data_IF_877170548885
#
_entry.id   IF_877170548885
#
_cell.length_a   1.000
_cell.length_b   1.000
_cell.length_c   1.000
_cell.angle_alpha   90.00
_cell.angle_beta   90.00
_cell.angle_gamma   90.00
#
_symmetry.space_group_name_H-M   'P 1'
#
loop_
_entity.id
_entity.type
_entity.pdbx_description
1 polymer ?
#
# COMPACT_ATOMS: atom_id res chain seq x y z
N UNK A 1 -2.89 -3.87 7.47
CA UNK A 1 -3.08 -4.25 5.91
C UNK A 1 -3.06 -2.61 5.52
N UNK A 2 -2.36 -1.88 4.62
CA UNK A 2 -2.89 -1.37 3.91
C UNK A 2 -2.92 -1.80 2.34
N UNK A 3 -4.08 -1.42 1.51
CA UNK A 3 -4.18 -1.69 0.13
C UNK A 3 -4.51 -0.90 -0.80
N UNK A 4 -2.82 -0.63 -1.73
CA UNK A 4 -2.78 -0.38 -2.36
C UNK A 4 -3.14 -1.35 -4.11
N UNK A 5 -4.14 -0.39 -4.85
CA UNK A 5 -4.45 -0.41 -6.18
C UNK A 5 -4.12 0.77 -7.28
N UNK A 6 -2.96 -0.16 -8.24
CA UNK A 6 -2.26 0.73 -9.26
C UNK A 6 -3.21 0.04 -10.39
N UNK A 7 -4.23 1.65 -10.52
CA UNK A 7 -4.83 1.13 -11.95
C UNK A 7 -4.00 1.87 -13.07
N UNK A 8 -3.44 1.03 -13.71
CA UNK A 8 -2.08 1.59 -14.87
C UNK A 8 -2.38 1.00 -16.05
N UNK A 9 -2.46 2.10 -17.26
CA UNK A 9 -2.54 1.43 -18.78
C UNK A 9 -1.68 0.45 -19.00
N UNK A 10 -2.39 -0.71 -19.72
CA UNK A 10 -1.94 -1.84 -19.96
C UNK A 10 -0.36 -2.14 -20.53
N UNK A 11 0.97 -2.57 -19.73
CA UNK A 11 2.66 -2.65 -20.89
C UNK A 11 2.86 -1.05 -20.29
N UNK A 12 2.53 -0.40 -19.28
CA UNK A 12 3.21 1.16 -18.69
C UNK A 12 4.46 0.70 -18.08
N UNK A 13 3.92 -0.36 -16.95
CA UNK A 13 4.97 -0.67 -16.16
C UNK A 13 5.91 -2.53 -16.35
N UNK A 14 6.60 -2.76 -16.37
CA UNK A 14 7.58 -3.88 -16.76
C UNK A 14 7.19 -4.83 -15.52
N UNK A 15 7.48 -6.04 -15.20
CA UNK A 15 7.53 -6.91 -14.24
C UNK A 15 8.58 -6.47 -12.77
N UNK A 16 9.63 -5.78 -13.32
CA UNK A 16 10.65 -5.02 -12.40
C UNK A 16 10.05 -4.10 -12.06
N UNK A 17 9.57 -3.38 -12.80
CA UNK A 17 9.19 -1.85 -12.30
C UNK A 17 7.97 -2.48 -11.28
N UNK A 18 7.28 -3.08 -11.44
CA UNK A 18 6.08 -3.87 -10.96
C UNK A 18 6.69 -4.12 -9.12
N UNK A 19 7.47 -5.15 -8.88
CA UNK A 19 8.25 -5.40 -7.88
C UNK A 19 8.63 -4.60 -7.69
N UNK A 20 9.77 -4.05 -8.00
CA UNK A 20 10.52 -2.69 -7.38
C UNK A 20 9.94 -1.41 -6.98
N UNK A 21 8.43 -1.17 -7.29
CA UNK A 21 7.64 -0.41 -6.79
C UNK A 21 7.08 -0.79 -5.43
N UNK A 22 6.61 -2.01 -5.53
CA UNK A 22 5.47 -2.96 -4.48
C UNK A 22 6.36 -2.74 -3.41
N UNK A 23 7.83 -2.90 -3.59
CA UNK A 23 9.15 -3.30 -2.32
C UNK A 23 9.04 -1.44 -1.89
N UNK A 24 9.15 -0.17 -2.81
CA UNK A 24 9.25 0.78 -2.41
C UNK A 24 7.76 0.88 -1.48
N UNK A 25 6.94 0.93 -1.99
CA UNK A 25 5.71 0.49 -1.08
C UNK A 25 5.57 0.25 0.41
N UNK A 26 6.18 -0.87 0.33
CA UNK A 26 6.16 -1.77 1.46
C UNK A 26 7.16 -1.16 2.17
N UNK A 27 8.04 -0.55 1.81
CA UNK A 27 9.43 -0.03 3.01
C UNK A 27 8.57 1.43 3.13
N UNK A 28 7.97 1.70 3.01
CA UNK A 28 7.02 2.92 3.63
C UNK A 28 6.76 2.41 5.29
N UNK A 29 5.79 1.62 4.69
CA UNK A 29 4.73 1.13 6.60
C UNK A 29 5.70 0.13 6.83
N UNK A 30 6.42 -0.28 6.43
CA UNK A 30 7.93 -0.86 7.60
C UNK A 30 8.59 -0.37 8.44
N UNK A 31 9.60 0.84 7.07
CA UNK A 31 10.46 1.21 7.88
C UNK A 31 9.85 2.60 8.82
N UNK A 32 9.12 3.41 8.27
CA UNK A 32 8.40 4.90 8.58
C UNK A 32 7.03 4.71 10.11
N UNK A 33 6.28 3.63 9.37
CA UNK A 33 5.04 3.08 10.31
C UNK A 33 5.35 2.09 11.24
N UNK A 34 6.00 1.17 11.21
CA UNK A 34 6.44 -0.17 11.86
C UNK A 34 5.64 -1.36 11.42
N UNK A 35 5.17 -1.47 10.31
CA UNK A 35 3.83 -2.75 10.33
C UNK A 35 4.92 -3.66 9.52
N UNK A 36 4.29 -5.10 9.96
CA UNK A 36 4.82 -6.11 9.48
C UNK A 36 4.75 -5.61 7.77
N UNK A 37 5.21 -6.16 6.56
CA UNK A 37 6.08 -5.90 5.53
C UNK A 37 4.94 -7.38 4.47
N UNK A 38 4.09 -7.74 5.19
CA UNK A 38 3.14 -8.79 4.79
C UNK A 38 1.88 -7.83 4.58
N UNK A 39 1.82 -6.96 5.86
CA UNK A 39 0.56 -6.63 5.21
C UNK A 39 0.18 -5.51 4.46
N UNK A 40 1.05 -5.23 3.40
CA UNK A 40 1.23 -4.44 2.39
C UNK A 40 0.80 -4.92 1.17
N UNK A 41 -0.07 -5.02 0.55
CA UNK A 41 -0.64 -5.57 -0.16
C UNK A 41 -0.61 -4.21 -1.55
N UNK A 42 -0.20 -4.66 -2.92
CA UNK A 42 -0.21 -3.71 -3.76
C UNK A 42 -0.73 -4.69 -5.43
N UNK A 43 -1.81 -4.15 -5.55
CA UNK A 43 -2.15 -4.54 -6.82
C UNK A 43 -1.83 -3.91 -8.05
N UNK A 44 -1.34 -4.20 -8.97
CA UNK A 44 -1.25 -3.61 -10.51
C UNK A 44 -2.34 -3.83 -11.44
N UNK A 45 -3.61 -2.93 -11.44
CA UNK A 45 -4.82 -3.21 -12.14
C UNK A 45 -4.42 -2.63 -13.66
N UNK A 46 -4.07 -3.40 -14.48
CA UNK A 46 -3.74 -3.21 -15.99
C UNK A 46 -5.57 -2.78 -16.40
N UNK A 47 -5.28 -1.61 -17.67
CA UNK A 47 -6.37 -1.36 -18.13
C UNK A 47 -6.01 -1.32 -19.69
N UNK A 48 -6.92 -1.91 -20.89
CA UNK A 48 -6.40 -1.46 -22.18
C UNK A 48 -7.09 -0.03 -22.11
N UNK A 49 -6.45 0.69 -23.36
CA UNK A 49 -6.78 1.44 -23.60
C UNK A 49 -8.01 1.95 -24.09
N UNK A 50 -9.52 1.21 -24.22
CA UNK A 50 -10.44 1.36 -24.31
C UNK A 50 -11.26 1.55 -23.13
N UNK A 51 -10.49 0.72 -22.52
CA UNK A 51 -11.54 0.67 -20.98
C UNK A 51 -11.08 1.94 -19.60
N UNK A 52 -9.80 2.59 -20.33
CA UNK A 52 -9.38 3.92 -19.25
C UNK A 52 -9.24 5.19 -19.87
N UNK A 53 -10.31 5.73 -18.95
CA UNK A 53 -10.51 7.63 -19.77
C UNK A 53 -9.72 8.45 -18.85
N UNK A 54 -9.08 9.49 -19.42
CA UNK A 54 -8.72 10.32 -18.53
C UNK A 54 -9.27 12.19 -19.14
N UNK A 55 -10.28 12.74 -18.23
CA UNK A 55 -10.34 13.83 -19.20
C UNK A 55 -11.49 13.81 -20.53
N UNK A 56 -12.17 12.25 -20.55
CA UNK A 56 -12.63 11.89 -21.69
C UNK A 56 -11.93 11.50 -23.02
N UNK A 57 -10.97 11.06 -23.02
CA UNK A 57 -9.87 10.74 -23.76
C UNK A 57 -9.04 9.37 -23.22
N UNK A 58 -8.92 8.70 -24.26
CA UNK A 58 -8.41 7.35 -24.26
C UNK A 58 -6.79 7.53 -23.65
N UNK A 59 -6.59 6.94 -22.61
CA UNK A 59 -5.29 6.49 -22.13
C UNK A 59 -4.52 5.51 -22.22
N UNK A 60 -3.35 5.24 -22.82
CA UNK A 60 -2.40 4.12 -23.02
C UNK A 60 -2.15 4.23 -24.71
N UNK A 61 -1.25 3.47 -25.50
CA UNK A 61 -1.10 3.39 -26.63
C UNK A 61 0.05 4.14 -26.67
N UNK A 62 0.50 3.82 -27.89
CA UNK A 62 1.38 4.69 -28.97
C UNK A 62 1.00 6.26 -28.85
N UNK A 63 1.70 7.43 -28.49
CA UNK A 63 1.58 8.59 -28.48
C UNK A 63 0.67 9.28 -27.79
N UNK A 64 -0.35 8.37 -27.05
CA UNK A 64 -1.25 8.97 -26.48
C UNK A 64 -0.86 9.23 -24.43
N UNK A 65 -1.67 9.80 -23.94
CA UNK A 65 -1.61 10.29 -22.31
C UNK A 65 -1.51 9.41 -21.48
N UNK A 66 -0.24 8.88 -20.92
CA UNK A 66 -0.37 7.90 -19.76
C UNK A 66 -1.37 9.04 -18.24
N UNK A 67 -1.81 8.00 -18.08
CA UNK A 67 -2.77 8.44 -16.50
C UNK A 67 -2.49 7.13 -15.27
N UNK A 68 -2.07 7.15 -14.22
CA UNK A 68 -2.45 6.38 -13.63
C UNK A 68 -3.40 6.99 -12.02
N UNK A 69 -4.05 5.93 -11.53
CA UNK A 69 -4.87 6.35 -10.84
C UNK A 69 -4.07 5.31 -9.47
N UNK A 70 -4.01 5.50 -7.86
CA UNK A 70 -3.82 5.02 -7.19
C UNK A 70 -4.95 5.22 -6.14
N UNK A 71 -5.42 4.07 -5.87
CA UNK A 71 -6.33 4.08 -4.93
C UNK A 71 -5.61 3.12 -3.86
N UNK A 72 -5.75 3.72 -2.19
CA UNK A 72 -5.09 3.36 -1.13
C UNK A 72 -6.14 3.61 0.05
N UNK A 73 -5.87 2.07 1.03
CA UNK A 73 -6.95 2.05 1.82
C UNK A 73 -6.48 1.48 3.01
N UNK A 74 -5.96 2.37 3.94
CA UNK A 74 -5.48 2.33 5.41
C UNK A 74 -6.53 1.43 6.23
N UNK A 75 -5.93 0.06 7.06
CA UNK A 75 -6.79 -0.62 7.86
C UNK A 75 -6.32 -0.94 9.01
N UNK A 76 -4.89 -1.05 9.21
CA UNK A 76 -3.89 -1.40 10.30
C UNK A 76 -3.80 -0.54 11.23
N UNK A 77 -3.82 1.26 10.69
CA UNK A 77 -3.61 2.27 11.49
C UNK A 77 -4.60 2.94 10.24
N UNK A 78 -5.53 3.91 11.24
CA UNK A 78 -5.93 5.45 10.88
C UNK A 78 -5.79 6.72 11.25
N UNK A 79 -5.44 7.27 10.75
CA UNK A 79 -5.09 8.64 11.23
C UNK A 79 -5.91 8.90 12.21
N UNK A 80 -5.53 9.39 13.49
CA UNK A 80 -6.54 10.76 14.57
C UNK A 80 -7.92 10.95 14.35
N UNK A 81 -8.83 10.89 14.44
CA UNK A 81 -9.72 11.90 14.04
C UNK A 81 -9.86 13.04 13.60
N UNK A 82 -9.36 13.69 14.75
CA UNK A 82 -8.58 15.08 14.94
C UNK A 82 -7.09 15.46 14.91
N UNK A 83 -6.38 14.62 13.44
CA UNK A 83 -5.16 14.62 12.84
C UNK A 83 -5.00 15.63 12.35
N UNK A 84 -3.84 16.92 12.99
CA UNK A 84 -3.66 17.91 11.89
C UNK A 84 -3.55 17.33 10.55
N UNK A 85 -4.04 18.34 9.47
CA UNK A 85 -3.94 18.53 7.87
C UNK A 85 -2.50 18.27 8.02
N UNK A 86 -1.29 18.60 8.76
CA UNK A 86 0.33 18.57 8.23
C UNK A 86 0.70 17.58 8.19
N UNK A 87 -0.21 16.54 9.20
CA UNK A 87 0.08 15.00 9.43
C UNK A 87 0.14 14.23 8.47
N UNK A 88 -1.38 14.26 7.56
CA UNK A 88 -1.95 13.66 6.69
C UNK A 88 -1.79 14.24 5.17
N UNK A 89 -0.81 15.29 5.00
CA UNK A 89 -0.10 16.06 4.16
C UNK A 89 1.42 15.51 4.35
N UNK A 90 1.98 15.80 5.42
CA UNK A 90 3.32 14.86 5.63
C UNK A 90 3.29 13.56 5.28
N UNK A 91 2.26 12.29 5.64
CA UNK A 91 2.77 11.15 5.13
C UNK A 91 2.24 11.40 3.59
N UNK A 92 1.02 11.91 2.55
CA UNK A 92 1.27 11.80 1.20
C UNK A 92 2.51 12.76 1.04
N UNK A 93 3.27 13.51 1.36
CA UNK A 93 4.61 14.48 0.54
C UNK A 93 5.44 12.91 0.55
N UNK A 94 5.88 12.29 1.81
CA UNK A 94 6.74 11.21 1.88
C UNK A 94 6.36 9.99 0.67
N UNK A 95 5.19 9.53 0.46
CA UNK A 95 4.52 8.57 -0.37
C UNK A 95 4.85 8.84 -1.92
N UNK A 96 4.51 10.45 -2.09
CA UNK A 96 4.58 11.16 -3.19
C UNK A 96 6.23 10.84 -3.87
N UNK A 97 7.04 11.41 -2.58
CA UNK A 97 8.65 10.79 -2.95
C UNK A 97 9.04 9.55 -3.29
N UNK A 98 8.31 8.65 -2.35
CA UNK A 98 8.69 7.65 -2.91
C UNK A 98 8.20 6.89 -3.84
N UNK A 99 7.38 7.25 -4.51
CA UNK A 99 6.77 6.59 -5.88
C UNK A 99 7.01 7.10 -7.42
N UNK A 100 7.53 8.77 -7.28
CA UNK A 100 7.84 9.42 -7.85
C UNK A 100 8.96 8.98 -9.12
N UNK A 101 9.87 8.03 -9.18
CA UNK A 101 10.94 7.30 -9.94
C UNK A 101 9.43 6.07 -11.15
N UNK A 102 8.02 5.96 -10.81
CA UNK A 102 7.43 5.40 -11.39
C UNK A 102 6.14 6.31 -11.85
N UNK A 103 5.99 7.90 -11.26
CA UNK A 103 5.33 8.48 -11.40
C UNK A 103 5.78 9.90 -11.92
N UNK A 104 5.86 10.86 -11.13
CA UNK A 104 6.56 12.10 -11.95
C UNK A 104 7.83 12.37 -12.92
N UNK A 105 8.86 11.21 -12.28
CA UNK A 105 9.88 11.27 -13.27
C UNK A 105 9.94 10.24 -14.44
N UNK A 106 8.59 9.79 -14.75
CA UNK A 106 8.46 9.15 -16.03
C UNK A 106 7.64 10.10 -16.80
N UNK A 107 7.12 11.42 -16.02
CA UNK A 107 6.41 12.08 -17.14
C UNK A 107 4.55 11.54 -16.74
N UNK A 108 4.51 10.78 -16.69
CA UNK A 108 2.83 9.94 -16.40
C UNK A 108 2.17 11.58 -15.60
N UNK A 109 0.67 11.85 -15.94
CA UNK A 109 -0.17 11.88 -15.46
C UNK A 109 -0.64 11.07 -14.08
N UNK A 110 -0.73 11.13 -13.19
CA UNK A 110 -1.34 10.57 -11.87
C UNK A 110 -2.46 10.93 -10.63
N UNK A 111 -2.99 10.33 -9.77
CA UNK A 111 -3.84 10.62 -9.08
C UNK A 111 -3.28 9.92 -7.88
N UNK A 112 -3.13 10.35 -6.62
CA UNK A 112 -3.15 9.40 -5.18
C UNK A 112 -4.31 9.89 -4.28
N UNK A 113 -4.91 8.90 -3.86
CA UNK A 113 -5.84 8.98 -3.01
C UNK A 113 -5.86 8.11 -1.25
N UNK A 114 -6.05 7.93 -0.47
CA UNK A 114 -5.87 7.41 0.73
C UNK A 114 -7.34 7.39 1.40
N UNK A 115 -8.10 6.09 1.75
CA UNK A 115 -9.24 6.06 2.45
C UNK A 115 -8.68 5.27 3.84
N UNK A 116 -9.56 6.39 5.10
CA UNK A 116 -8.68 6.18 5.93
C UNK A 116 -9.71 5.63 7.00
N UNK A 117 -10.57 5.24 6.96
CA UNK A 117 -11.72 5.08 7.38
C UNK A 117 -12.11 3.43 8.14
N UNK A 118 -11.23 2.52 7.36
CA UNK A 118 -11.96 0.90 7.53
C UNK A 118 -11.59 0.72 8.60
N UNK A 119 -12.73 -0.57 9.54
CA UNK A 119 -12.47 -0.90 10.82
C UNK A 119 -11.54 -2.32 10.99
N UNK A 120 -11.02 -1.74 11.27
CA UNK A 120 -9.60 -3.19 11.90
C UNK A 120 -10.19 -4.46 12.36
N UNK A 121 -11.27 -4.09 12.92
CA UNK A 121 -11.71 -5.47 13.60
C UNK A 121 -13.06 -6.39 13.13
N UNK A 122 -12.74 -5.75 11.57
CA UNK A 122 -13.48 -6.50 10.49
C UNK A 122 -12.87 -6.80 9.59
N UNK A 123 -11.77 -6.81 9.43
CA UNK A 123 -10.09 -7.47 9.35
C UNK A 123 -9.62 -8.70 9.92
N UNK A 124 -9.26 -10.17 9.06
CA UNK A 124 -8.75 -10.73 9.19
C UNK A 124 -7.18 -11.32 8.01
N UNK A 125 -5.86 -11.91 8.87
CA UNK A 125 -5.01 -12.31 7.90
C UNK A 125 -4.87 -13.70 8.42
N UNK A 126 -4.96 -14.69 7.28
CA UNK A 126 -5.07 -15.94 7.52
C UNK A 126 -6.36 -16.41 8.20
N UNK A 127 -7.47 -16.03 8.34
CA UNK A 127 -8.56 -16.44 8.71
C UNK A 127 -8.27 -15.96 10.60
N UNK A 128 -7.29 -15.13 11.14
CA UNK A 128 -7.28 -14.95 12.54
C UNK A 128 -7.34 -13.34 12.41
N UNK A 129 -7.74 -12.27 13.46
CA UNK A 129 -7.53 -11.05 13.90
C UNK A 129 -6.37 -10.72 13.97
N UNK A 130 -5.92 -9.77 13.76
CA UNK A 130 -4.67 -9.16 13.58
C UNK A 130 -4.11 -8.66 15.06
N UNK A 131 -3.09 -9.64 15.69
CA UNK A 131 -2.27 -8.63 16.85
C UNK A 131 -2.50 -6.92 16.85
N UNK A 132 -2.82 -7.30 18.40
CA UNK A 132 -3.23 -5.48 19.26
C UNK A 132 -1.60 -4.38 18.56
N UNK A 133 -2.30 -3.65 18.78
CA UNK A 133 -1.29 -2.03 17.66
C UNK A 133 -0.16 -2.34 19.07
N UNK A 134 1.25 -2.33 18.15
CA UNK A 134 2.01 -2.12 19.44
C UNK A 134 2.57 -3.58 20.07
N UNK A 135 1.73 -4.52 20.54
CA UNK A 135 2.06 -5.88 20.72
C UNK A 135 3.27 -6.69 20.85
N UNK A 136 3.72 -7.54 21.41
CA UNK A 136 4.60 -8.31 20.98
C UNK A 136 4.42 -9.10 20.48
N UNK A 137 3.46 -9.67 19.84
CA UNK A 137 2.82 -10.38 18.74
C UNK A 137 2.87 -9.76 17.61
N UNK A 138 2.64 -8.55 17.51
CA UNK A 138 2.77 -7.41 16.03
C UNK A 138 3.96 -7.86 15.86
N UNK A 139 5.01 -7.60 16.66
CA UNK A 139 6.62 -7.82 16.51
C UNK A 139 6.70 -8.72 15.83
N UNK A 140 6.61 -9.87 16.40
CA UNK A 140 6.62 -11.14 16.51
C UNK A 140 6.07 -11.82 14.32
N UNK A 141 5.08 -11.09 14.13
CA UNK A 141 4.16 -11.24 13.09
C UNK A 141 5.24 -10.10 12.27
N UNK A 142 6.12 -9.10 12.76
CA UNK A 142 6.65 -8.49 11.59
C UNK A 142 7.95 -9.05 11.47
N UNK A 143 8.58 -9.45 12.29
CA UNK A 143 9.82 -10.53 12.45
C UNK A 143 9.74 -11.95 11.72
N UNK A 144 8.75 -12.25 11.85
CA UNK A 144 8.51 -13.27 10.63
C UNK A 144 7.73 -13.52 9.43
N UNK A 145 7.42 -12.11 9.05
CA UNK A 145 7.28 -11.75 7.99
C UNK A 145 5.47 -12.48 7.35
N UNK A 146 4.91 -13.31 8.52
CA UNK A 146 3.68 -13.83 8.65
C UNK A 146 2.70 -14.05 9.08
N UNK A 147 1.67 -14.35 9.29
CA UNK A 147 0.41 -14.17 10.50
C UNK A 147 1.23 -15.52 10.98
N UNK A 148 1.33 -15.50 12.46
CA UNK A 148 2.10 -16.74 13.14
C UNK A 148 0.65 -17.09 14.19
N UNK A 149 0.58 -18.07 13.63
CA UNK A 149 -0.56 -19.15 15.10
C UNK A 149 -0.75 -19.04 16.14
N UNK A 150 -1.44 -18.85 17.03
CA UNK A 150 -1.47 -18.83 18.76
C UNK A 150 -0.48 -19.87 19.45
N UNK A 151 -0.76 -21.17 19.00
CA UNK A 151 0.44 -22.00 19.57
C UNK A 151 1.55 -21.65 19.33
N UNK A 152 2.13 -21.31 17.92
CA UNK A 152 3.24 -21.00 17.90
C UNK A 152 3.89 -19.59 18.22
N UNK A 153 2.83 -18.68 18.22
CA UNK A 153 3.10 -17.30 19.32
C UNK A 153 3.22 -17.90 20.56
N UNK A 154 2.37 -18.72 21.46
CA UNK A 154 2.93 -18.99 22.65
C UNK A 154 4.50 -19.72 23.27
N UNK A 155 4.45 -20.47 21.80
CA UNK A 155 6.09 -21.03 22.55
C UNK A 155 7.19 -19.79 22.19
N UNK A 156 6.99 -19.07 21.14
CA UNK A 156 8.28 -18.23 20.92
C UNK A 156 8.07 -17.22 22.09
N UNK A 157 7.08 -16.30 22.70
CA UNK A 157 6.81 -16.24 23.59
C UNK A 157 7.70 -17.03 25.16
N UNK A 158 7.46 -18.15 25.15
CA UNK A 158 8.05 -18.39 26.21
C UNK A 158 9.50 -19.25 26.20
N UNK A 159 10.28 -18.67 24.97
CA UNK A 159 11.56 -18.68 24.70
C UNK A 159 12.20 -17.21 24.55
N UNK A 160 11.28 -15.92 24.99
CA UNK A 160 11.89 -14.37 25.08
C UNK A 160 12.10 -14.34 26.44
#
# INVERSE_FOLDING_TARGET
MPIHRWIVPKGLYTPADKEALANAISDIYEKHIGLPRFYVVVFFIEQEAHDFYYGGKPVGGAGKTQFVRVDIEHIARNFATDAPVAEKHGFLDMYESVVAPWTKDRGVNWEVQIKDVCDRDLWHEDGRPPPAIGSVEEQIWKKENRPVPDEELAAIKAAM
#
